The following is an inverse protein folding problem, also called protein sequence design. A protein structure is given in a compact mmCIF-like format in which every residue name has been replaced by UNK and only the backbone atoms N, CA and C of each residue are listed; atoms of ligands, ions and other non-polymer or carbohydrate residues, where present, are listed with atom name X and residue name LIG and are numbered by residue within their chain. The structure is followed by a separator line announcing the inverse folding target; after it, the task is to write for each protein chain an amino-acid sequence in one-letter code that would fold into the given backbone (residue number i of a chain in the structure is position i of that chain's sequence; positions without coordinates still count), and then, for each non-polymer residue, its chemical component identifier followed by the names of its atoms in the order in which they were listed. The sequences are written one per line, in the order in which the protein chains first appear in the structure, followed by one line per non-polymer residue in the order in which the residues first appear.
data_IF_977831910799
#
_entry.id   IF_977831910799
#
_cell.length_a   1.000
_cell.length_b   1.000
_cell.length_c   1.000
_cell.angle_alpha   90.00
_cell.angle_beta   90.00
_cell.angle_gamma   90.00
#
_symmetry.space_group_name_H-M   'P 1'
#
loop_
_entity.id
_entity.type
_entity.pdbx_description
1 polymer ?
#
# COMPACT_ATOMS: atom_id res chain seq x y z
N UNK A 1 16.03 -19.96 9.20
CA UNK A 1 15.81 -20.50 10.63
C UNK A 1 15.07 -18.94 11.13
N UNK A 2 15.48 -17.77 10.26
CA UNK A 2 14.74 -16.60 10.50
C UNK A 2 13.95 -15.72 9.30
N UNK A 3 13.20 -16.32 8.75
CA UNK A 3 12.57 -16.25 7.54
C UNK A 3 13.08 -15.21 6.46
N UNK A 4 13.71 -15.67 6.13
CA UNK A 4 15.09 -14.99 5.22
C UNK A 4 16.26 -13.85 6.00
N UNK A 5 16.31 -13.08 7.71
CA UNK A 5 17.24 -12.35 8.02
C UNK A 5 18.31 -13.10 8.77
N UNK A 6 18.65 -14.12 8.43
CA UNK A 6 19.53 -15.46 9.10
C UNK A 6 20.90 -14.91 7.93
N UNK A 7 20.63 -14.59 6.74
CA UNK A 7 21.92 -13.94 6.56
C UNK A 7 22.31 -12.54 6.75
N UNK A 8 21.51 -11.73 7.32
CA UNK A 8 21.41 -10.70 7.48
C UNK A 8 22.58 -10.54 9.05
N UNK A 9 21.93 -11.88 9.91
CA UNK A 9 22.58 -11.67 11.09
C UNK A 9 23.92 -12.61 11.06
N UNK A 10 23.93 -13.11 10.31
CA UNK A 10 25.47 -14.00 9.97
C UNK A 10 26.21 -12.59 9.21
N UNK A 11 25.79 -12.15 8.53
CA UNK A 11 26.94 -11.03 8.09
C UNK A 11 27.15 -10.28 9.47
N UNK A 12 26.31 -9.58 10.14
CA UNK A 12 26.67 -8.77 11.23
C UNK A 12 27.87 -9.70 12.42
N UNK A 13 27.67 -10.99 12.49
CA UNK A 13 28.66 -11.97 13.10
C UNK A 13 29.60 -11.81 12.49
N UNK A 14 29.89 -11.66 11.49
CA UNK A 14 31.04 -11.70 10.81
C UNK A 14 32.09 -10.37 10.59
N UNK A 15 31.38 -9.33 10.93
CA UNK A 15 31.46 -8.32 11.00
C UNK A 15 31.57 -7.64 12.39
N UNK A 16 31.67 -8.24 13.40
CA UNK A 16 31.61 -8.17 14.93
C UNK A 16 33.25 -7.98 14.87
N UNK A 17 33.56 -6.90 16.09
CA UNK A 17 34.89 -6.45 16.48
C UNK A 17 35.52 -7.71 17.09
N UNK A 18 36.97 -7.88 17.63
CA UNK A 18 37.32 -9.51 18.21
C UNK A 18 37.29 -9.12 19.72
N UNK A 19 36.78 -8.21 20.49
CA UNK A 19 36.36 -7.99 21.62
C UNK A 19 34.88 -8.53 21.61
N UNK A 20 34.00 -8.19 20.59
CA UNK A 20 32.22 -8.28 20.96
C UNK A 20 32.89 -10.15 20.56
N UNK A 21 33.71 -10.53 19.26
CA UNK A 21 33.81 -12.18 19.48
C UNK A 21 34.06 -12.56 20.41
N UNK A 22 35.35 -12.18 21.08
CA UNK A 22 35.78 -13.53 21.96
C UNK A 22 34.50 -13.17 23.93
N UNK A 23 34.17 -11.95 23.50
CA UNK A 23 33.01 -12.61 24.30
C UNK A 23 31.78 -13.21 23.57
N UNK A 24 30.80 -13.24 22.61
CA UNK A 24 30.07 -14.18 22.25
C UNK A 24 30.81 -15.41 22.45
N UNK A 25 32.43 -15.73 22.29
CA UNK A 25 32.76 -17.33 22.49
C UNK A 25 32.69 -17.87 23.50
N UNK A 26 33.38 -16.51 24.66
CA UNK A 26 32.86 -17.03 26.00
C UNK A 26 31.69 -17.17 26.30
N UNK A 27 30.48 -16.69 25.73
CA UNK A 27 29.12 -17.04 26.32
C UNK A 27 28.89 -18.45 25.28
N UNK A 28 29.02 -18.30 24.60
CA UNK A 28 28.87 -19.72 23.84
C UNK A 28 29.66 -21.09 24.43
N UNK A 29 30.43 -21.12 24.76
CA UNK A 29 31.38 -21.94 25.71
C UNK A 29 30.31 -22.36 27.32
N UNK A 30 30.14 -20.93 27.88
CA UNK A 30 29.68 -21.64 28.90
C UNK A 30 28.34 -22.26 29.09
N UNK A 31 27.43 -22.09 27.70
CA UNK A 31 26.06 -22.53 27.27
C UNK A 31 26.29 -23.43 26.69
N UNK A 32 27.11 -24.04 25.97
CA UNK A 32 27.62 -25.53 25.46
C UNK A 32 29.20 -26.17 25.44
N UNK A 33 29.50 -25.77 26.30
CA UNK A 33 31.21 -26.55 26.53
C UNK A 33 32.46 -25.67 26.35
N UNK A 34 33.51 -26.12 26.89
CA UNK A 34 34.37 -25.49 26.51
C UNK A 34 35.08 -26.16 25.04
N UNK A 35 34.99 -27.20 24.63
CA UNK A 35 35.08 -27.88 23.82
C UNK A 35 34.32 -26.90 22.21
N UNK A 36 33.10 -26.59 22.51
CA UNK A 36 32.44 -26.33 21.43
C UNK A 36 32.86 -24.31 21.03
N UNK A 37 33.11 -23.92 22.38
CA UNK A 37 34.28 -22.71 22.37
C UNK A 37 35.51 -22.75 21.53
N UNK A 38 36.18 -23.87 21.82
CA UNK A 38 37.79 -23.66 21.33
C UNK A 38 37.28 -24.05 19.51
N UNK A 39 36.12 -25.03 19.34
CA UNK A 39 36.23 -25.41 17.83
C UNK A 39 35.17 -24.30 17.56
N UNK A 40 34.32 -23.50 17.66
CA UNK A 40 34.01 -21.99 17.09
C UNK A 40 34.80 -20.86 16.64
N UNK A 41 36.12 -20.55 18.00
CA UNK A 41 36.94 -19.96 17.87
C UNK A 41 38.12 -20.44 16.47
N UNK A 42 38.31 -21.98 16.64
CA UNK A 42 39.28 -22.49 15.69
C UNK A 42 38.80 -21.94 13.97
N UNK A 43 37.28 -22.14 13.98
CA UNK A 43 36.61 -22.56 12.93
C UNK A 43 36.45 -21.28 12.58
N UNK A 44 35.90 -19.91 12.99
CA UNK A 44 35.60 -18.79 12.97
C UNK A 44 35.92 -18.10 11.23
N UNK A 45 37.42 -18.29 11.29
CA UNK A 45 38.11 -17.49 9.95
C UNK A 45 37.71 -18.31 8.83
N UNK A 46 37.62 -19.55 8.68
CA UNK A 46 36.90 -20.18 7.93
C UNK A 46 35.52 -19.85 7.29
N UNK A 47 34.72 -19.68 8.32
CA UNK A 47 33.61 -19.34 8.26
C UNK A 47 33.17 -18.20 7.28
N UNK A 48 34.30 -17.12 7.99
CA UNK A 48 34.60 -15.53 7.32
C UNK A 48 35.07 -15.95 6.48
N UNK A 49 35.91 -16.72 5.47
CA UNK A 49 36.57 -16.68 4.97
C UNK A 49 35.36 -17.36 3.38
N UNK A 50 34.22 -17.62 4.21
CA UNK A 50 33.57 -18.91 3.25
C UNK A 50 34.28 -20.42 2.52
N UNK A 51 35.23 -20.70 3.27
CA UNK A 51 36.08 -21.73 3.10
C UNK A 51 35.02 -23.15 3.26
N UNK A 52 34.65 -22.44 4.65
CA UNK A 52 33.67 -23.44 5.22
C UNK A 52 32.03 -22.92 5.55
N UNK A 53 30.58 -23.33 5.72
CA UNK A 53 30.10 -22.30 5.87
C UNK A 53 29.55 -22.98 7.29
N UNK A 54 28.94 -22.11 7.43
CA UNK A 54 28.70 -21.62 9.31
C UNK A 54 26.48 -22.41 8.68
N UNK A 55 26.55 -23.60 9.38
CA UNK A 55 25.10 -24.20 9.20
C UNK A 55 24.75 -25.06 10.30
N UNK A 56 23.38 -25.40 10.04
CA UNK A 56 22.93 -26.61 10.93
C UNK A 56 23.10 -25.83 12.94
N UNK A 57 23.18 -27.09 13.90
CA UNK A 57 22.89 -26.43 15.13
C UNK A 57 23.88 -25.55 15.73
N UNK A 58 24.88 -25.49 15.15
CA UNK A 58 26.45 -24.82 15.30
C UNK A 58 26.08 -23.25 14.96
N UNK A 59 25.03 -22.82 13.99
CA UNK A 59 24.69 -22.03 12.99
C UNK A 59 23.59 -21.04 14.32
N UNK A 60 22.70 -21.90 14.39
CA UNK A 60 21.55 -21.58 15.50
C UNK A 60 22.04 -20.89 16.58
N UNK A 61 22.81 -21.74 17.70
CA UNK A 61 23.30 -21.53 18.72
C UNK A 61 24.25 -20.10 18.58
N UNK A 62 25.18 -20.21 17.80
CA UNK A 62 25.95 -19.03 17.23
C UNK A 62 25.12 -17.95 17.36
N UNK A 63 24.39 -17.36 15.74
CA UNK A 63 23.32 -16.24 16.08
C UNK A 63 22.37 -16.23 17.11
N UNK A 64 21.82 -16.59 17.58
CA UNK A 64 21.24 -16.59 18.81
C UNK A 64 22.01 -16.05 19.65
N UNK A 65 23.06 -15.63 19.82
CA UNK A 65 23.83 -14.94 20.37
C UNK A 65 24.57 -13.84 20.26
N UNK A 66 23.91 -13.01 19.15
CA UNK A 66 24.66 -11.97 18.16
C UNK A 66 23.36 -10.72 19.08
N UNK A 67 22.36 -10.72 19.32
CA UNK A 67 21.86 -9.78 19.23
C UNK A 67 22.09 -8.81 20.59
N UNK A 68 22.83 -8.62 22.20
CA UNK A 68 22.89 -7.85 23.12
C UNK A 68 24.33 -6.84 22.21
N UNK A 69 24.78 -7.57 20.95
CA UNK A 69 25.51 -6.62 20.29
C UNK A 69 25.03 -6.29 19.33
N UNK A 70 24.20 -6.37 19.22
CA UNK A 70 23.62 -5.33 17.64
C UNK A 70 23.13 -3.89 18.14
N UNK A 71 23.17 -2.88 17.57
CA UNK A 71 22.48 -1.47 17.48
C UNK A 71 21.30 -2.21 17.29
N UNK A 72 20.94 -0.64 18.16
CA UNK A 72 19.33 -0.49 18.25
C UNK A 72 18.32 -0.55 17.14
N UNK A 73 19.28 0.04 16.14
CA UNK A 73 18.54 0.55 14.50
C UNK A 73 18.50 -0.87 13.71
N UNK A 74 19.84 -1.36 13.95
CA UNK A 74 20.01 -3.00 13.33
C UNK A 74 18.86 -3.72 13.57
N UNK A 75 18.46 -4.03 15.19
CA UNK A 75 17.32 -4.28 15.47
C UNK A 75 15.95 -4.39 15.07
N UNK A 76 15.39 -3.08 15.21
CA UNK A 76 14.72 -2.12 14.47
C UNK A 76 14.82 -2.72 13.38
N UNK A 77 15.52 -2.68 12.02
CA UNK A 77 15.25 -3.28 10.37
C UNK A 77 15.21 -4.49 10.45
N UNK A 78 15.50 -5.23 11.65
CA UNK A 78 15.48 -7.10 11.17
C UNK A 78 14.28 -6.92 11.50
N UNK A 79 13.96 -6.75 12.83
CA UNK A 79 12.19 -6.94 12.86
C UNK A 79 10.99 -6.25 12.32
N UNK A 80 11.65 -4.80 11.34
CA UNK A 80 10.77 -4.81 9.72
C UNK A 80 10.71 -5.88 8.89
N UNK A 81 11.73 -6.14 8.88
CA UNK A 81 11.76 -7.45 7.94
C UNK A 81 11.02 -8.87 8.25
N UNK A 82 11.26 -9.11 9.54
CA UNK A 82 10.63 -10.15 9.99
C UNK A 82 8.83 -9.77 10.32
N UNK A 83 8.24 -8.63 10.38
CA UNK A 83 7.30 -8.33 9.91
C UNK A 83 6.46 -8.14 8.62
N UNK A 84 7.49 -8.01 7.66
CA UNK A 84 6.74 -7.73 6.00
C UNK A 84 7.11 -9.02 5.64
N UNK A 85 7.76 -9.82 6.43
CA UNK A 85 7.77 -11.68 5.72
C UNK A 85 6.56 -12.34 6.25
N UNK A 86 6.10 -12.05 7.79
CA UNK A 86 4.87 -12.90 8.34
C UNK A 86 3.65 -12.29 8.11
N UNK A 87 3.67 -10.88 8.13
CA UNK A 87 3.00 -10.14 7.67
C UNK A 87 1.81 -10.43 6.19
N UNK A 88 0.60 -11.33 6.55
CA UNK A 88 0.24 -11.56 5.23
C UNK A 88 -0.76 -10.19 4.68
N UNK A 89 -0.75 -10.08 3.62
CA UNK A 89 -1.55 -8.41 3.11
C UNK A 89 -2.63 -8.98 2.67
N UNK A 90 -3.80 -8.53 3.38
CA UNK A 90 -4.99 -8.75 3.01
C UNK A 90 -5.59 -8.02 1.94
N UNK A 91 -6.19 -8.82 0.30
CA UNK A 91 -7.02 -7.92 -0.50
C UNK A 91 -8.28 -8.41 -0.32
N UNK A 92 -8.90 -7.27 -1.03
CA UNK A 92 -10.76 -7.36 -0.53
C UNK A 92 -10.88 -6.76 -2.04
N UNK A 93 -12.38 -7.22 -2.22
CA UNK A 93 -13.14 -6.68 -3.45
C UNK A 93 -14.13 -6.03 -3.00
N UNK A 94 -14.79 -4.94 -3.76
CA UNK A 94 -15.85 -4.38 -3.43
C UNK A 94 -16.25 -3.58 -4.53
N UNK A 95 -17.78 -4.24 -4.97
CA UNK A 95 -18.48 -3.51 -5.84
C UNK A 95 -19.77 -2.74 -5.69
N UNK A 96 -19.42 -1.57 -5.86
CA UNK A 96 -20.62 -0.55 -5.39
C UNK A 96 -20.94 0.38 -6.90
N UNK A 97 -22.13 1.08 -6.24
CA UNK A 97 -22.31 2.02 -7.48
C UNK A 97 -21.70 3.71 -7.21
N UNK A 98 -22.30 4.83 -7.98
CA UNK A 98 -21.37 5.99 -7.78
C UNK A 98 -22.26 7.03 -6.59
N UNK A 99 -23.00 6.33 -6.33
CA UNK A 99 -23.45 6.94 -4.85
C UNK A 99 -23.40 6.51 -3.57
N UNK A 100 -22.98 5.27 -3.97
CA UNK A 100 -22.67 4.35 -2.44
C UNK A 100 -21.28 3.83 -2.05
N UNK A 101 -20.31 4.48 -3.11
CA UNK A 101 -18.93 3.86 -3.00
C UNK A 101 -18.34 4.21 -1.26
N UNK A 102 -18.84 5.25 -0.81
CA UNK A 102 -18.10 5.62 0.16
C UNK A 102 -18.97 4.79 2.09
N UNK A 103 -19.87 4.48 1.42
CA UNK A 103 -21.08 3.70 2.43
C UNK A 103 -20.24 2.12 2.24
N UNK A 104 -19.97 2.25 1.13
CA UNK A 104 -18.87 0.27 1.08
C UNK A 104 -17.73 0.26 1.12
N UNK A 105 -17.02 1.58 0.59
CA UNK A 105 -15.40 1.35 0.56
C UNK A 105 -15.52 1.32 2.10
N UNK A 106 -15.67 2.41 2.63
CA UNK A 106 -14.85 2.72 4.05
C UNK A 106 -15.18 1.67 5.09
N UNK A 107 -15.86 0.99 5.56
CA UNK A 107 -15.91 0.00 6.14
C UNK A 107 -14.85 -0.73 6.12
N UNK A 108 -14.48 -1.40 4.69
CA UNK A 108 -13.78 -2.36 4.35
C UNK A 108 -11.84 -1.42 4.37
N UNK A 109 -11.95 -0.09 4.38
CA UNK A 109 -10.78 0.47 4.50
C UNK A 109 -10.43 0.46 5.95
N UNK A 110 -11.12 0.46 6.80
CA UNK A 110 -10.89 0.38 8.41
C UNK A 110 -10.88 -0.78 8.78
N UNK A 111 -11.25 -1.92 8.41
CA UNK A 111 -11.14 -3.28 8.71
C UNK A 111 -10.11 -3.86 8.29
N UNK A 112 -9.48 -3.71 7.07
CA UNK A 112 -7.80 -3.52 6.52
C UNK A 112 -6.98 -2.80 7.38
N UNK A 113 -7.08 -1.57 7.84
CA UNK A 113 -6.48 -0.76 8.90
C UNK A 113 -6.03 -1.27 10.06
N UNK A 114 -7.15 -2.10 10.54
CA UNK A 114 -7.04 -2.89 12.10
C UNK A 114 -6.84 -4.01 12.22
N UNK A 115 -5.98 -4.60 10.69
CA UNK A 115 -5.41 -6.15 10.31
C UNK A 115 -3.85 -5.90 11.21
N UNK A 116 -3.40 -4.28 10.98
CA UNK A 116 -1.95 -4.43 10.77
C UNK A 116 -1.86 -3.72 12.67
N UNK A 117 -3.13 -3.08 13.36
CA UNK A 117 -2.59 -2.59 14.47
C UNK A 117 -2.68 -4.39 15.95
N UNK A 118 -3.69 -4.97 14.80
CA UNK A 118 -3.99 -6.73 15.69
C UNK A 118 -2.25 -7.76 15.40
N UNK A 119 -1.81 -7.73 14.32
CA UNK A 119 -0.94 -7.98 13.64
C UNK A 119 0.21 -8.52 15.16
N UNK A 120 0.54 -9.66 15.45
CA UNK A 120 1.68 -10.49 16.51
C UNK A 120 2.50 -11.38 15.57
N UNK A 121 3.54 -11.40 15.43
CA UNK A 121 4.79 -11.90 15.21
C UNK A 121 4.05 -13.34 15.96
N UNK A 122 4.12 -14.60 14.73
CA UNK A 122 4.05 -15.80 15.78
C UNK A 122 4.68 -16.24 17.00
N UNK A 123 4.18 -16.93 17.98
CA UNK A 123 4.72 -16.99 19.43
C UNK A 123 6.41 -17.57 19.06
N UNK A 124 6.40 -18.56 18.21
CA UNK A 124 7.58 -19.58 18.10
C UNK A 124 8.52 -18.39 17.61
N UNK A 125 8.30 -17.63 16.78
CA UNK A 125 9.64 -16.77 16.72
C UNK A 125 9.58 -15.42 17.42
N UNK A 126 8.48 -15.00 18.42
CA UNK A 126 8.42 -14.08 19.50
C UNK A 126 9.51 -14.53 20.41
N UNK A 127 9.19 -16.09 21.04
CA UNK A 127 10.24 -17.36 21.54
C UNK A 127 11.94 -17.21 21.40
N UNK A 128 11.89 -17.12 19.85
CA UNK A 128 13.15 -17.36 19.26
C UNK A 128 13.96 -16.00 19.27
N UNK A 129 12.92 -15.19 18.98
CA UNK A 129 13.69 -13.29 18.64
C UNK A 129 13.09 -12.40 20.13
N UNK A 130 13.07 -13.18 21.29
CA UNK A 130 13.22 -12.81 22.67
C UNK A 130 14.73 -12.67 22.93
N UNK A 131 15.39 -13.22 22.16
CA UNK A 131 16.56 -12.49 22.34
C UNK A 131 17.19 -11.06 21.69
N UNK A 132 16.05 -10.91 20.55
CA UNK A 132 16.18 -9.80 19.40
C UNK A 132 16.39 -8.34 20.47
N UNK A 133 15.59 -8.27 21.48
CA UNK A 133 15.58 -7.10 22.79
C UNK A 133 15.13 -7.93 23.96
N UNK A 134 15.53 -7.75 24.74
CA UNK A 134 14.74 -7.35 26.44
C UNK A 134 13.67 -6.24 26.93
N UNK A 135 12.57 -6.98 26.30
CA UNK A 135 11.05 -6.36 26.29
C UNK A 135 11.30 -5.04 24.04
N UNK A 136 12.35 -4.82 23.75
CA UNK A 136 12.36 -3.63 22.87
C UNK A 136 11.14 -4.50 21.49
N UNK A 137 10.89 -5.63 21.54
CA UNK A 137 9.96 -5.84 20.30
C UNK A 137 8.88 -5.94 20.77
N UNK A 138 8.26 -5.55 21.62
CA UNK A 138 6.83 -5.19 21.64
C UNK A 138 6.93 -3.66 21.45
N UNK A 139 7.81 -2.92 22.07
CA UNK A 139 8.08 -1.42 21.15
C UNK A 139 8.24 -1.44 20.06
N UNK A 140 9.40 -1.61 19.27
CA UNK A 140 9.58 -2.01 17.69
C UNK A 140 8.17 -2.46 17.09
N UNK A 141 7.72 -3.31 17.36
CA UNK A 141 6.46 -3.38 16.96
C UNK A 141 5.14 -3.02 17.22
N UNK A 142 4.90 -1.98 18.08
CA UNK A 142 4.07 -0.55 18.53
C UNK A 142 4.66 0.43 17.73
N UNK A 143 5.71 0.65 17.42
CA UNK A 143 6.25 1.73 16.66
C UNK A 143 5.72 1.86 15.35
N UNK A 144 6.13 0.12 14.53
CA UNK A 144 6.11 -0.25 13.01
C UNK A 144 4.55 0.17 12.82
N UNK A 145 3.39 -0.61 14.08
CA UNK A 145 2.14 -0.52 14.04
C UNK A 145 1.59 0.80 13.73
N UNK A 146 2.40 1.67 14.52
CA UNK A 146 1.97 3.14 14.86
C UNK A 146 2.34 3.93 13.12
N UNK A 147 3.44 3.79 12.88
CA UNK A 147 3.77 4.17 11.23
C UNK A 147 2.79 3.37 10.15
N UNK A 148 2.60 2.39 10.02
CA UNK A 148 1.71 1.72 9.12
C UNK A 148 0.13 2.56 9.07
N UNK A 149 -0.19 2.56 10.43
CA UNK A 149 -1.43 3.45 11.16
C UNK A 149 -1.42 5.33 10.39
N UNK A 150 -0.73 5.43 10.78
CA UNK A 150 -0.37 6.89 9.98
C UNK A 150 0.01 7.31 8.73
N UNK A 151 0.37 5.75 7.89
CA UNK A 151 0.60 6.18 6.69
C UNK A 151 -0.66 5.56 5.87
N UNK A 152 -1.59 4.83 6.26
CA UNK A 152 -2.93 4.44 5.94
C UNK A 152 -3.93 5.47 6.76
N UNK A 153 -3.94 6.30 7.03
CA UNK A 153 -4.60 7.39 7.36
C UNK A 153 -4.22 8.08 6.44
N UNK A 154 -3.03 8.64 6.11
CA UNK A 154 -2.68 9.61 5.23
C UNK A 154 -3.68 9.30 3.59
N UNK A 155 -3.02 8.26 3.53
CA UNK A 155 -4.14 7.60 2.35
C UNK A 155 -5.04 8.26 2.11
N UNK A 156 -5.83 7.42 3.50
CA UNK A 156 -7.23 7.36 2.99
C UNK A 156 -7.76 8.51 3.13
N UNK A 157 -7.12 9.73 3.27
CA UNK A 157 -7.45 11.04 3.46
C UNK A 157 -7.60 11.56 1.82
N UNK A 158 -6.78 10.68 0.82
CA UNK A 158 -6.95 11.07 -0.53
C UNK A 158 -8.39 10.68 -0.64
N UNK A 159 -8.64 9.77 -0.09
CA UNK A 159 -10.12 8.63 -1.03
C UNK A 159 -11.31 9.44 -1.18
N UNK A 160 -11.68 10.79 -0.38
CA UNK A 160 -12.94 11.58 -0.77
C UNK A 160 -12.37 12.13 -1.83
N UNK A 161 -11.19 12.67 -2.08
CA UNK A 161 -10.83 13.36 -3.31
C UNK A 161 -10.71 12.92 -4.66
N UNK A 162 -10.26 11.57 -4.24
CA UNK A 162 -10.08 10.79 -5.59
C UNK A 162 -11.32 10.18 -5.85
N UNK A 163 -12.25 9.49 -4.99
CA UNK A 163 -13.70 9.47 -5.51
C UNK A 163 -15.03 10.39 -5.77
N UNK A 164 -14.40 11.66 -5.33
CA UNK A 164 -15.05 12.67 -6.18
C UNK A 164 -14.82 13.24 -7.84
N UNK A 165 -12.99 12.86 -7.89
CA UNK A 165 -12.67 12.97 -9.19
C UNK A 165 -12.92 12.00 -9.91
N UNK A 166 -13.60 10.70 -9.70
CA UNK A 166 -14.05 9.64 -10.26
C UNK A 166 -15.54 9.67 -10.69
N UNK A 167 -16.02 10.16 -9.45
CA UNK A 167 -17.63 10.69 -9.69
C UNK A 167 -17.82 11.68 -10.78
N UNK A 168 -16.75 13.23 -11.29
CA UNK A 168 -16.72 13.66 -11.87
C UNK A 168 -16.21 13.07 -13.36
N UNK A 169 -15.66 11.87 -13.48
CA UNK A 169 -15.25 11.36 -14.86
C UNK A 169 -16.54 10.41 -15.18
N UNK A 170 -17.45 10.18 -14.41
CA UNK A 170 -18.48 9.27 -14.60
C UNK A 170 -19.40 10.59 -15.20
N UNK A 171 -20.03 11.29 -14.20
CA UNK A 171 -20.49 12.61 -14.97
C UNK A 171 -20.66 13.26 -16.30
N UNK A 172 -19.15 13.21 -16.81
CA UNK A 172 -18.65 13.46 -18.21
C UNK A 172 -18.21 12.83 -19.23
N UNK A 173 -18.45 11.42 -18.75
CA UNK A 173 -18.52 10.33 -19.71
C UNK A 173 -19.67 9.69 -19.72
N UNK A 174 -20.27 9.24 -20.47
CA UNK A 174 -21.59 8.89 -20.22
C UNK A 174 -21.84 7.35 -21.15
N UNK A 175 -20.60 7.02 -21.87
CA UNK A 175 -20.49 5.65 -22.03
C UNK A 175 -19.73 4.97 -21.39
N UNK A 176 -19.54 4.76 -19.78
CA UNK A 176 -18.77 4.57 -19.50
C UNK A 176 -18.71 3.04 -18.96
N UNK A 177 -18.19 2.25 -19.63
CA UNK A 177 -18.51 0.44 -18.93
C UNK A 177 -18.20 0.18 -17.76
N UNK A 178 -17.36 0.41 -17.18
CA UNK A 178 -16.65 0.34 -15.91
C UNK A 178 -15.34 1.12 -15.13
N UNK A 179 -15.80 1.41 -13.97
CA UNK A 179 -14.34 2.04 -13.31
C UNK A 179 -13.73 1.24 -12.45
N UNK A 180 -12.45 1.01 -12.48
CA UNK A 180 -12.15 -0.22 -11.16
C UNK A 180 -11.12 0.92 -10.76
N UNK A 181 -10.78 0.61 -9.16
CA UNK A 181 -9.99 1.37 -8.28
C UNK A 181 -9.45 -0.07 -7.34
N UNK A 182 -7.99 0.17 -7.62
CA UNK A 182 -7.25 -0.31 -6.38
C UNK A 182 -6.75 0.46 -5.21
N UNK A 183 -6.87 0.26 -4.50
CA UNK A 183 -6.52 1.20 -2.79
C UNK A 183 -5.34 0.18 -2.67
N UNK A 184 -4.31 1.09 -2.73
CA UNK A 184 -2.91 0.02 -1.88
C UNK A 184 -3.11 0.92 -0.59
N UNK A 185 -2.64 0.08 0.46
CA UNK A 185 -2.32 0.00 1.82
C UNK A 185 -1.29 -0.62 2.31
N UNK A 186 -0.39 -0.47 2.92
CA UNK A 186 0.46 -0.92 3.55
C UNK A 186 0.26 -2.65 4.48
N UNK A 187 -1.08 -2.50 4.63
CA UNK A 187 -2.00 -3.67 4.89
C UNK A 187 -2.27 -4.58 3.90
N UNK A 188 -2.48 -3.83 2.82
CA UNK A 188 -2.73 -4.69 1.61
C UNK A 188 -3.62 -4.32 0.36
N UNK A 189 -4.50 -4.77 -0.53
CA UNK A 189 -4.84 -4.22 -1.42
C UNK A 189 -6.62 -3.87 -1.78
N UNK A 190 -7.37 -2.85 -1.78
CA UNK A 190 -8.96 -3.09 -1.86
C UNK A 190 -9.32 -2.58 -3.59
N UNK A 191 -10.12 -3.54 -4.13
CA UNK A 191 -9.91 -3.88 -5.67
C UNK A 191 -11.68 -3.28 -5.63
N UNK A 192 -12.02 -1.96 -6.09
CA UNK A 192 -13.29 -1.13 -6.10
C UNK A 192 -13.59 -1.27 -7.42
N UNK A 193 -14.62 -1.55 -7.64
CA UNK A 193 -15.94 -1.80 -9.10
C UNK A 193 -16.88 -1.12 -8.88
N UNK A 194 -16.76 0.06 -10.04
CA UNK A 194 -18.01 0.86 -9.75
C UNK A 194 -18.52 0.94 -10.52
N UNK A 195 -19.59 0.05 -10.58
CA UNK A 195 -20.62 -0.28 -11.58
C UNK A 195 -21.89 0.91 -12.14
N UNK A 196 -21.56 1.11 -13.08
CA UNK A 196 -22.66 1.89 -13.49
C UNK A 196 -24.07 1.68 -14.57
N UNK A 197 -25.02 2.03 -13.35
CA UNK A 197 -26.39 2.12 -14.22
C UNK A 197 -26.21 1.82 -15.62
N UNK A 198 -26.59 1.00 -17.05
CA UNK A 198 -26.63 1.13 -18.02
C UNK A 198 -28.11 2.07 -18.32
N UNK A 199 -27.66 3.59 -18.58
CA UNK A 199 -28.98 4.79 -19.13
C UNK A 199 -29.69 4.18 -20.16
N UNK A 200 -30.95 3.46 -19.85
CA UNK A 200 -32.02 3.21 -20.54
C UNK A 200 -32.00 3.89 -21.30
N UNK A 201 -32.27 4.03 -22.84
CA UNK A 201 -32.71 5.05 -24.19
C UNK A 201 -34.08 5.73 -23.71
N UNK A 202 -34.80 5.38 -22.51
CA UNK A 202 -36.07 6.25 -22.27
C UNK A 202 -35.57 7.55 -21.16
N UNK A 203 -34.09 7.15 -20.38
CA UNK A 203 -33.86 8.06 -19.63
C UNK A 203 -33.28 9.75 -20.85
N UNK A 204 -32.52 9.23 -21.72
CA UNK A 204 -32.04 10.09 -22.75
C UNK A 204 -32.57 10.56 -23.55
N UNK A 205 -33.80 10.20 -24.49
CA UNK A 205 -35.17 10.97 -24.55
C UNK A 205 -35.78 11.74 -23.38
N UNK A 206 -36.13 11.44 -22.33
CA UNK A 206 -37.09 12.20 -21.53
C UNK A 206 -36.22 12.85 -20.23
N UNK A 207 -35.04 12.76 -19.91
CA UNK A 207 -34.82 12.84 -18.88
C UNK A 207 -33.60 14.40 -19.26
N UNK A 208 -34.16 15.23 -19.35
CA UNK A 208 -33.67 16.90 -19.70
C UNK A 208 -32.46 16.70 -18.53
N UNK A 209 -31.56 15.99 -18.01
CA UNK A 209 -30.27 16.45 -17.27
C UNK A 209 -29.78 17.76 -18.17
N UNK A 210 -29.89 18.95 -17.72
CA UNK A 210 -29.08 19.33 -18.74
C UNK A 210 -27.21 19.58 -18.10
N UNK A 211 -26.67 18.82 -18.92
CA UNK A 211 -25.14 18.88 -18.91
C UNK A 211 -24.82 20.40 -19.17
N UNK A 212 -24.55 20.79 -17.78
CA UNK A 212 -23.51 22.31 -17.45
C UNK A 212 -22.47 21.83 -17.78
N UNK A 213 -22.22 22.65 -19.27
CA UNK A 213 -21.17 22.62 -19.45
C UNK A 213 -20.34 23.90 -19.30
N UNK A 214 -20.05 23.89 -17.83
CA UNK A 214 -18.90 24.49 -17.22
C UNK A 214 -17.87 24.39 -16.95
N UNK A 215 -16.53 24.37 -17.63
CA UNK A 215 -15.19 23.79 -17.37
C UNK A 215 -15.39 24.47 -16.29
N UNK A 216 -15.54 23.44 -14.91
CA UNK A 216 -15.32 23.02 -12.96
C UNK A 216 -14.33 22.14 -13.52
N UNK A 217 -13.10 22.88 -13.52
CA UNK A 217 -11.77 22.08 -12.73
C UNK A 217 -12.26 20.98 -12.33
N UNK A 218 -12.08 19.43 -12.40
CA UNK A 218 -12.15 18.34 -11.76
C UNK A 218 -12.30 18.07 -10.23
N UNK A 219 -11.19 19.32 -9.84
CA UNK A 219 -11.03 19.82 -8.03
C UNK A 219 -10.49 21.11 -8.40
N UNK A 220 -11.08 22.23 -7.62
CA UNK A 220 -10.17 23.54 -7.45
C UNK A 220 -9.10 23.47 -6.73
N UNK A 221 -8.00 24.51 -7.24
CA UNK A 221 -7.07 24.44 -6.83
C UNK A 221 -6.89 24.73 -5.40
N UNK A 222 -8.31 25.52 -4.68
CA UNK A 222 -8.86 25.62 -3.22
C UNK A 222 -8.82 24.34 -2.40
N UNK A 223 -9.61 23.65 -3.27
CA UNK A 223 -9.86 22.34 -3.15
C UNK A 223 -8.87 21.74 -2.29
N UNK A 224 -7.63 21.46 -3.32
CA UNK A 224 -6.63 20.69 -3.08
C UNK A 224 -5.72 21.44 -2.63
N UNK A 225 -5.85 22.68 -2.00
CA UNK A 225 -4.74 22.97 -1.29
C UNK A 225 -5.26 22.80 0.30
N UNK A 226 -6.85 22.93 0.22
CA UNK A 226 -7.08 22.69 1.51
C UNK A 226 -7.08 21.56 1.97
N UNK A 227 -7.16 20.56 1.28
CA UNK A 227 -6.67 18.94 0.98
C UNK A 227 -5.32 18.68 1.90
N UNK A 228 -4.17 19.84 0.77
CA UNK A 228 -2.93 19.30 1.37
C UNK A 228 -2.68 19.69 2.92
N UNK A 229 -3.05 21.39 3.19
CA UNK A 229 -2.86 21.68 4.45
C UNK A 229 -3.49 20.92 5.53
N UNK A 230 -4.50 19.97 5.63
CA UNK A 230 -5.43 19.78 6.54
C UNK A 230 -4.37 18.35 6.61
N UNK A 231 -3.67 17.77 6.12
CA UNK A 231 -2.97 16.72 6.09
C UNK A 231 -1.60 17.14 6.92
N UNK A 232 -1.18 18.02 6.69
CA UNK A 232 0.08 18.37 7.41
C UNK A 232 -0.09 18.29 8.65
N UNK A 233 -1.22 19.07 9.34
CA UNK A 233 -1.60 18.96 11.17
C UNK A 233 -1.58 18.04 12.00
N UNK A 234 -1.39 16.68 11.09
CA UNK A 234 -1.89 15.33 12.41
C UNK A 234 -1.01 14.24 12.43
N UNK A 235 0.65 14.73 12.62
CA UNK A 235 1.81 13.80 13.09
C UNK A 235 1.69 13.57 14.76
N UNK A 236 0.67 13.08 14.84
CA UNK A 236 0.84 13.21 16.43
C UNK A 236 0.79 11.66 16.72
N UNK A 237 0.60 10.75 16.55
CA UNK A 237 0.57 8.91 16.41
C UNK A 237 1.81 8.77 16.93
N UNK A 238 2.97 8.74 16.37
CA UNK A 238 4.38 8.37 16.38
C UNK A 238 4.67 9.18 17.97
N UNK A 239 4.22 10.30 18.36
CA UNK A 239 4.99 10.89 19.75
C UNK A 239 4.23 10.28 20.74
N UNK A 240 3.22 9.88 20.38
CA UNK A 240 2.35 8.91 21.60
C UNK A 240 2.76 7.48 21.95
N UNK A 241 3.35 6.77 20.69
CA UNK A 241 3.72 5.57 21.16
C UNK A 241 5.61 5.57 21.46
N UNK A 242 6.28 6.94 21.55
CA UNK A 242 7.60 7.83 22.24
C UNK A 242 7.23 7.50 23.54
N UNK A 243 6.57 7.95 23.96
CA UNK A 243 6.09 8.80 25.18
C UNK A 243 6.00 7.46 26.46
N UNK A 244 5.94 6.18 26.10
CA UNK A 244 5.46 5.07 26.28
C UNK A 244 7.37 4.30 26.97
N UNK A 245 8.25 4.83 26.49
CA UNK A 245 9.70 4.37 25.76
C UNK A 245 10.95 5.11 27.01
N UNK A 246 11.42 4.25 27.72
CA UNK A 246 12.72 5.29 28.19
C UNK A 246 13.39 6.00 28.09
N UNK A 247 14.29 6.99 28.57
CA UNK A 247 15.01 8.15 28.01
C UNK A 247 15.97 7.76 26.79
N UNK A 248 16.99 6.03 27.52
CA UNK A 248 17.77 5.71 26.82
C UNK A 248 16.92 5.10 25.55
N UNK A 249 16.30 4.60 25.77
CA UNK A 249 15.62 4.02 24.76
C UNK A 249 14.90 5.64 23.07
N UNK A 250 14.84 6.10 23.78
CA UNK A 250 14.16 7.30 23.07
C UNK A 250 15.23 7.80 22.53
N UNK A 251 16.11 8.45 23.11
CA UNK A 251 17.88 8.71 22.28
C UNK A 251 18.35 7.55 21.32
N UNK A 252 18.02 6.29 21.67
CA UNK A 252 18.84 5.25 20.35
C UNK A 252 17.84 4.80 19.92
N UNK A 253 16.57 5.32 20.21
CA UNK A 253 15.59 4.89 18.60
C UNK A 253 15.15 6.27 17.98
N UNK A 254 15.46 7.12 18.37
CA UNK A 254 15.74 8.23 17.38
C UNK A 254 15.82 8.47 16.38
N UNK A 255 17.03 8.23 15.98
CA UNK A 255 17.68 7.91 14.71
C UNK A 255 16.45 7.09 13.55
N UNK A 256 15.97 5.95 14.04
CA UNK A 256 15.82 5.06 13.23
C UNK A 256 14.01 5.52 13.13
N UNK A 257 13.48 6.30 14.13
CA UNK A 257 12.38 6.74 13.85
C UNK A 257 12.16 8.06 13.34
N UNK A 258 13.26 8.59 13.40
CA UNK A 258 13.52 9.75 12.28
C UNK A 258 13.85 9.42 10.77
N UNK A 259 14.27 8.13 10.46
CA UNK A 259 14.79 7.54 9.37
C UNK A 259 12.90 7.29 8.94
N UNK A 260 12.09 6.72 9.70
CA UNK A 260 10.89 5.88 9.38
C UNK A 260 10.23 7.09 9.07
N UNK A 261 10.35 8.11 9.65
CA UNK A 261 9.26 9.37 9.31
C UNK A 261 9.77 10.18 7.92
N UNK A 262 11.19 10.20 7.66
CA UNK A 262 11.42 10.43 6.43
C UNK A 262 10.85 10.06 5.29
N UNK A 263 10.41 8.44 5.72
CA UNK A 263 9.99 7.22 4.86
C UNK A 263 9.04 7.80 4.93
N UNK A 264 7.93 8.03 5.54
CA UNK A 264 6.62 8.58 5.69
C UNK A 264 6.34 9.91 4.82
N UNK A 265 7.52 10.51 5.08
CA UNK A 265 7.28 12.39 4.51
C UNK A 265 7.86 12.43 3.14
N UNK A 266 8.48 11.21 2.88
CA UNK A 266 8.43 10.89 1.06
C UNK A 266 7.03 10.34 0.85
N UNK A 267 6.66 9.47 1.37
CA UNK A 267 5.44 8.52 0.94
C UNK A 267 4.62 9.53 0.80
N UNK A 268 4.45 10.62 1.51
CA UNK A 268 3.37 11.82 1.65
C UNK A 268 3.71 12.83 -0.26
N UNK A 269 5.07 13.25 0.34
CA UNK A 269 5.47 13.79 -0.90
C UNK A 269 5.32 12.95 -2.24
N UNK A 270 5.81 12.01 -2.78
CA UNK A 270 5.26 10.97 -4.00
C UNK A 270 3.44 10.48 -3.98
N UNK A 271 2.37 10.84 -2.38
CA UNK A 271 1.25 10.90 -2.88
C UNK A 271 0.91 12.15 -3.60
N UNK A 272 1.62 13.01 -2.98
CA UNK A 272 0.77 14.40 -3.49
C UNK A 272 1.21 14.44 -4.92
N UNK A 273 2.47 13.91 -4.97
CA UNK A 273 2.83 14.54 -6.66
C UNK A 273 1.75 13.67 -7.81
N UNK A 274 1.79 12.07 -7.17
CA UNK A 274 0.89 11.81 -7.86
C UNK A 274 -0.79 11.79 -7.98
N UNK A 275 -1.23 12.45 -6.94
CA UNK A 275 -2.24 13.08 -6.99
C UNK A 275 -2.40 14.18 -8.10
N UNK A 276 -1.56 15.08 -7.91
CA UNK A 276 -1.40 16.08 -9.02
C UNK A 276 -1.44 15.58 -10.63
N UNK A 277 -0.75 14.54 -10.57
CA UNK A 277 -0.26 13.85 -11.88
C UNK A 277 -1.67 13.21 -12.54
N UNK A 278 -2.52 12.51 -11.39
CA UNK A 278 -3.48 12.08 -12.20
C UNK A 278 -4.48 12.21 -12.35
N UNK A 279 -4.77 13.86 -11.67
CA UNK A 279 -5.62 14.93 -11.55
C UNK A 279 -5.42 15.34 -13.07
N UNK A 280 -4.33 15.96 -13.42
CA UNK A 280 -4.19 16.79 -15.33
C UNK A 280 -4.13 15.45 -15.91
N UNK A 281 -3.74 14.28 -15.74
CA UNK A 281 -3.99 13.08 -16.99
C UNK A 281 -5.47 12.59 -17.38
N UNK A 282 -5.96 12.79 -15.60
CA UNK A 282 -7.43 12.48 -15.79
C UNK A 282 -8.62 13.68 -16.68
N UNK A 283 -8.39 14.44 -16.39
CA UNK A 283 -8.52 15.70 -17.25
C UNK A 283 -8.33 15.88 -18.51
N UNK A 284 -7.13 15.51 -18.84
CA UNK A 284 -6.92 15.35 -20.48
C UNK A 284 -7.89 14.14 -21.30
N UNK A 285 -8.10 13.49 -20.37
CA UNK A 285 -8.55 11.80 -21.11
C UNK A 285 -10.05 12.34 -21.37
N UNK A 286 -11.14 13.22 -19.93
CA UNK A 286 -12.03 13.33 -19.93
C UNK A 286 -12.31 14.39 -21.71
N UNK A 287 -11.50 15.10 -21.66
CA UNK A 287 -10.74 16.44 -23.05
C UNK A 287 -11.02 15.36 -24.37
N UNK A 288 -10.45 14.26 -24.50
CA UNK A 288 -9.86 13.43 -25.57
C UNK A 288 -11.19 12.76 -25.99
N UNK A 289 -12.18 12.05 -24.50
CA UNK A 289 -13.71 10.97 -24.60
C UNK A 289 -13.86 12.33 -25.27
N UNK A 290 -14.63 13.21 -25.01
CA UNK A 290 -15.46 14.49 -25.22
C UNK A 290 -15.12 15.10 -26.67
N UNK A 291 -14.07 14.74 -27.03
CA UNK A 291 -13.61 15.50 -28.97
C UNK A 291 -14.36 14.26 -29.55
N UNK A 292 -13.79 13.07 -28.98
CA UNK A 292 -14.34 11.85 -29.40
C UNK A 292 -15.70 11.59 -29.72
N UNK A 293 -16.44 12.03 -28.77
CA UNK A 293 -17.51 12.28 -28.65
C UNK A 293 -18.56 12.81 -29.58
N UNK A 294 -17.75 13.89 -29.55
CA UNK A 294 -18.36 15.38 -30.14
C UNK A 294 -17.86 15.02 -32.26
N UNK A 295 -16.60 14.54 -32.44
CA UNK A 295 -16.19 14.16 -34.04
C UNK A 295 -16.40 13.08 -34.33
N UNK A 296 -16.79 12.04 -33.52
CA UNK A 296 -16.70 10.52 -34.12
C UNK A 296 -18.47 10.30 -34.06
N UNK A 297 -19.05 9.65 -35.42
CA UNK A 297 -20.43 9.13 -34.89
C UNK A 297 -20.10 7.86 -35.27
N UNK A 298 -18.69 6.84 -34.91
CA UNK A 298 -18.27 5.60 -35.06
C UNK A 298 -18.11 5.64 -33.77
N UNK A 299 -18.02 3.73 -33.74
CA UNK A 299 -17.80 2.99 -32.33
C UNK A 299 -16.05 3.74 -31.61
N UNK A 300 -16.05 3.90 -30.70
CA UNK A 300 -14.70 3.78 -30.16
C UNK A 300 -14.64 3.60 -29.01
N UNK A 301 -13.29 2.67 -28.32
CA UNK A 301 -12.97 2.17 -26.73
C UNK A 301 -11.59 3.35 -26.44
N UNK A 302 -11.47 3.83 -24.93
CA UNK A 302 -10.54 4.45 -24.65
C UNK A 302 -10.18 3.58 -23.51
N UNK A 303 -8.80 3.22 -22.71
CA UNK A 303 -8.97 3.04 -21.83
C UNK A 303 -7.26 3.59 -21.31
N UNK A 304 -7.49 3.91 -20.25
CA UNK A 304 -6.43 4.73 -19.41
C UNK A 304 -6.04 4.24 -17.51
N UNK A 305 -4.85 3.99 -17.55
CA UNK A 305 -4.68 3.48 -15.87
C UNK A 305 -3.55 4.72 -15.39
N UNK A 306 -4.05 5.04 -14.38
CA UNK A 306 -3.60 6.81 -13.32
C UNK A 306 -3.04 6.05 -12.05
N UNK A 307 -1.74 6.48 -11.98
CA UNK A 307 -1.26 5.97 -10.33
C UNK A 307 -2.03 7.47 -9.68
N UNK A 308 -2.31 6.98 -8.75
CA UNK A 308 -2.89 7.77 -7.83
C UNK A 308 -2.59 8.36 -6.55
N UNK A 309 -2.75 9.09 -5.30
CA UNK A 309 -2.29 9.40 -3.77
C UNK A 309 -2.38 7.95 -3.69
N UNK A 310 -4.18 7.17 -3.55
CA UNK A 310 -3.93 5.97 -2.54
C UNK A 310 -3.77 4.68 -3.50
N UNK A 311 -3.63 4.71 -4.63
CA UNK A 311 -3.55 3.22 -5.32
C UNK A 311 -3.33 3.83 -6.94
N UNK A 312 -3.92 2.53 -7.72
CA UNK A 312 -4.75 3.04 -9.29
C UNK A 312 -5.94 2.84 -9.43
N UNK A 313 -5.97 3.93 -10.31
CA UNK A 313 -7.28 3.50 -11.18
C UNK A 313 -7.27 3.14 -12.54
N UNK A 314 -7.94 2.29 -13.00
CA UNK A 314 -8.12 2.12 -14.05
C UNK A 314 -9.81 2.14 -14.85
N UNK A 315 -9.94 3.27 -15.60
CA UNK A 315 -10.94 3.37 -16.83
C UNK A 315 -10.97 3.05 -18.51
N UNK A 316 -11.91 2.71 -18.17
CA UNK A 316 -12.73 1.82 -19.30
C UNK A 316 -13.69 2.08 -19.88
N UNK A 317 -13.84 3.14 -21.07
CA UNK A 317 -14.69 3.78 -21.78
C UNK A 317 -15.33 3.37 -23.23
N UNK A 318 -16.07 2.37 -23.50
CA UNK A 318 -16.43 2.18 -24.40
C UNK A 318 -18.01 2.76 -25.28
N UNK A 319 -18.13 3.27 -26.36
CA UNK A 319 -19.02 3.36 -27.34
C UNK A 319 -19.27 2.29 -27.92
N UNK A 320 -20.43 2.23 -28.33
CA UNK A 320 -20.96 1.24 -29.43
C UNK A 320 -22.43 1.59 -30.09
N UNK A 321 -22.16 2.06 -31.08
CA UNK A 321 -23.09 2.87 -32.16
C UNK A 321 -23.99 1.48 -32.17
N UNK A 322 -25.05 1.26 -31.67
CA UNK A 322 -25.92 0.51 -32.14
C UNK A 322 -27.43 0.97 -33.10
N UNK A 323 -27.09 1.91 -33.58
CA UNK A 323 -27.82 2.44 -34.99
C UNK A 323 -27.69 1.54 -35.47
N UNK A 324 -27.26 1.43 -36.29
CA UNK A 324 -27.32 0.39 -37.32
C UNK A 324 -28.21 -0.96 -37.33
N UNK A 325 -28.46 -1.11 -35.92
CA UNK A 325 -29.40 -2.72 -35.70
C UNK A 325 -30.58 -1.72 -35.87
N UNK A 326 -31.08 -0.75 -35.80
CA UNK A 326 -32.16 0.16 -35.25
C UNK A 326 -32.88 0.36 -36.67
N UNK A 327 -31.76 0.95 -37.38
CA UNK A 327 -32.50 1.22 -38.96
C UNK A 327 -32.43 -0.19 -39.38
N UNK A 328 -31.65 -1.02 -39.18
CA UNK A 328 -31.75 -2.43 -40.35
C UNK A 328 -33.09 -3.16 -39.65
N UNK A 329 -33.43 -2.86 -38.78
CA UNK A 329 -34.79 -3.28 -37.88
C UNK A 329 -36.07 -2.76 -38.50
N UNK A 330 -35.97 -1.21 -38.56
CA UNK A 330 -36.50 -0.45 -39.06
C UNK A 330 -36.82 -0.54 -40.29
N UNK A 331 -36.01 -1.05 -41.25
CA UNK A 331 -35.94 -1.27 -42.68
C UNK A 331 -36.50 -3.06 -42.68
N UNK A 332 -36.13 -3.50 -41.98
CA UNK A 332 -36.55 -4.62 -42.44
C UNK A 332 -38.10 -4.88 -41.66
N UNK A 333 -38.68 -4.08 -40.89
CA UNK A 333 -39.94 -3.96 -40.26
C UNK A 333 -41.21 -3.22 -40.72
N UNK A 334 -40.48 -2.17 -42.06
CA UNK A 334 -41.21 -1.45 -43.10
C UNK A 334 -41.49 -2.61 -44.38
N UNK A 335 -40.52 -3.57 -44.84
CA UNK A 335 -40.16 -4.25 -46.23
C UNK A 335 -41.32 -5.30 -45.67
N UNK A 336 -41.14 -6.01 -44.65
CA UNK A 336 -42.40 -6.95 -44.01
C UNK A 336 -43.56 -6.44 -43.92
N UNK A 337 -44.26 -5.22 -43.58
CA UNK A 337 -45.27 -4.38 -43.46
C UNK A 337 -46.10 -4.65 -44.97
N UNK A 338 -45.02 -3.85 -45.89
CA UNK A 338 -45.17 -3.58 -47.19
C UNK A 338 -45.34 -5.02 -48.01
N UNK A 339 -44.72 -6.40 -47.49
CA UNK A 339 -44.73 -7.28 -48.07
C UNK A 339 -46.26 -8.02 -47.58
N UNK A 340 -47.04 -7.81 -46.58
CA UNK A 340 -48.60 -8.07 -45.77
C UNK A 340 -49.64 -7.23 -46.63
N UNK A 341 -49.59 -6.52 -47.20
CA UNK A 341 -50.40 -5.45 -48.22
C UNK A 341 -50.74 -5.92 -49.50
#
# INVERSE_FOLDING_TARGET
MFAGIDKDIQKIFFSLSEQSLDTLFKRYGQLHGKSAENYARKTFPNWKSGKTNLSGQTAERLLNLIPPYLPQNVKYELITKLRNHYFQKKNSHVSTTNERWQADVFPVVEELIKVSSDFKLPESLVNRAAWLANGDVEAANKILASLELEEAKVRSNYLDIEFNRIQSLVDHMPHTQSIRHCIELPQGNIYVVIEQEKQTLMQSLFGGRKVTSGGKELVTREQMQSALTLQQSRGSLLNIALDDLTEQQKKQLTQSVLDARLGLDISQAEADQRFGNSTRDMGNTIKAVNSLEQSSKSDYEVKSTFKTASGTTDIHVKKNNNTVIIIVAIVIGVVVLAMMK
#
